data_IF_824025453070
#
_entry.id   IF_824025453070
#
_cell.length_a   1.000
_cell.length_b   1.000
_cell.length_c   1.000
_cell.angle_alpha   90.00
_cell.angle_beta   90.00
_cell.angle_gamma   90.00
#
_symmetry.space_group_name_H-M   'P 1'
#
loop_
_entity.id
_entity.type
_entity.pdbx_description
1 polymer ?
#
# COMPACT_ATOMS: atom_id res chain seq x y z
N UNK A 1 9.07 -34.23 -8.63
CA UNK A 1 8.75 -32.74 -8.58
C UNK A 1 7.36 -32.74 -7.59
N UNK A 2 7.70 -32.41 -6.28
CA UNK A 2 6.39 -32.24 -4.80
C UNK A 2 5.48 -31.52 -5.54
N UNK A 3 4.27 -31.49 -6.47
CA UNK A 3 3.48 -30.80 -6.63
C UNK A 3 2.59 -29.39 -5.73
N UNK A 4 3.35 -28.65 -4.88
CA UNK A 4 2.99 -27.84 -4.22
C UNK A 4 1.99 -26.12 -4.92
N UNK A 5 1.67 -26.27 -5.83
CA UNK A 5 1.10 -25.05 -6.24
C UNK A 5 -0.63 -25.08 -6.25
N UNK A 6 -0.91 -26.47 -6.00
CA UNK A 6 -2.24 -26.71 -5.94
C UNK A 6 -2.98 -26.51 -4.59
N UNK A 7 -2.11 -27.31 -3.51
CA UNK A 7 -2.38 -27.19 -2.22
C UNK A 7 -2.27 -26.26 -1.52
N UNK A 8 -1.09 -25.02 -2.35
CA UNK A 8 -1.21 -23.83 -1.84
C UNK A 8 -2.04 -22.89 -2.44
N UNK A 9 -2.30 -22.95 -3.34
CA UNK A 9 -3.65 -21.94 -3.98
C UNK A 9 -4.87 -22.32 -3.18
N UNK A 10 -5.11 -23.57 -2.72
CA UNK A 10 -6.31 -24.24 -2.23
C UNK A 10 -6.09 -23.75 -0.47
N UNK A 11 -4.89 -23.74 0.21
CA UNK A 11 -4.79 -23.05 1.38
C UNK A 11 -5.39 -21.29 1.57
N UNK A 12 -4.45 -20.86 0.08
CA UNK A 12 -5.17 -19.24 0.01
C UNK A 12 -6.02 -18.99 0.36
N UNK A 13 -6.69 -19.90 -0.45
CA UNK A 13 -8.59 -18.80 -1.36
C UNK A 13 -8.91 -19.25 0.46
N UNK A 14 -9.03 -20.19 1.10
CA UNK A 14 -9.96 -20.70 2.30
C UNK A 14 -9.09 -19.54 3.58
N UNK A 15 -7.74 -18.87 3.84
CA UNK A 15 -7.32 -18.42 4.79
C UNK A 15 -6.22 -17.41 4.63
N UNK A 16 -6.80 -16.71 3.32
CA UNK A 16 -6.06 -15.43 2.89
C UNK A 16 -6.88 -14.11 3.68
N UNK A 17 -5.91 -13.59 4.16
CA UNK A 17 -6.44 -12.21 5.15
C UNK A 17 -7.18 -11.04 4.21
N UNK A 18 -7.98 -10.58 5.24
CA UNK A 18 -8.49 -9.66 4.19
C UNK A 18 -8.04 -8.02 4.40
N UNK A 19 -7.29 -7.59 3.72
CA UNK A 19 -6.34 -6.61 3.05
C UNK A 19 -7.12 -5.75 2.52
N UNK A 20 -7.04 -4.26 2.63
CA UNK A 20 -7.99 -2.99 1.95
C UNK A 20 -7.38 -2.83 0.46
N UNK A 21 -6.08 -3.42 0.39
CA UNK A 21 -5.42 -3.15 -0.79
C UNK A 21 -6.00 -4.64 -1.68
N UNK A 22 -6.51 -5.14 -1.27
CA UNK A 22 -6.38 -7.12 -1.89
C UNK A 22 -8.09 -6.56 -2.23
N UNK A 23 -8.99 -6.15 -1.29
CA UNK A 23 -10.43 -6.06 -1.93
C UNK A 23 -10.97 -5.51 -3.20
N UNK A 24 -10.13 -4.39 -3.54
CA UNK A 24 -10.63 -3.45 -4.92
C UNK A 24 -8.67 -3.55 -5.42
N UNK A 25 -8.27 -4.53 -5.78
CA UNK A 25 -6.94 -4.04 -6.33
C UNK A 25 -7.10 -3.43 -7.71
N UNK A 26 -5.65 -2.20 -7.99
CA UNK A 26 -5.68 -1.65 -8.77
C UNK A 26 -3.93 -1.27 -8.92
N UNK A 27 -3.86 -1.02 -9.96
CA UNK A 27 -2.34 -0.35 -10.08
C UNK A 27 -1.64 0.84 -9.14
N UNK A 28 -2.65 1.63 -8.85
CA UNK A 28 -2.02 2.61 -7.71
C UNK A 28 -2.28 2.14 -6.15
N UNK A 29 -2.96 1.54 -5.98
CA UNK A 29 -3.63 0.74 -5.24
C UNK A 29 -2.66 -0.19 -4.35
N UNK A 30 -2.14 -0.54 -5.26
CA UNK A 30 -1.53 -2.07 -4.94
C UNK A 30 -0.03 -1.05 -4.42
N UNK A 31 0.77 -0.37 -6.02
CA UNK A 31 1.52 0.62 -5.36
C UNK A 31 1.90 0.84 -4.37
N UNK A 32 1.17 1.82 -3.77
CA UNK A 32 1.03 2.54 -2.64
C UNK A 32 1.52 1.47 -1.37
N UNK A 33 0.07 0.30 -1.64
CA UNK A 33 0.30 -0.82 -0.29
C UNK A 33 2.04 -1.05 -0.14
N UNK A 34 2.29 -1.53 -1.71
CA UNK A 34 3.61 -2.56 -1.64
C UNK A 34 4.84 -1.31 -0.97
N UNK A 35 5.05 0.23 -1.69
CA UNK A 35 5.65 0.84 -0.74
C UNK A 35 5.63 1.18 0.80
N UNK A 36 4.49 0.98 1.00
CA UNK A 36 4.26 1.22 2.41
C UNK A 36 4.11 0.15 3.67
N UNK A 37 4.66 -0.62 3.00
CA UNK A 37 4.91 -2.24 3.60
C UNK A 37 6.25 -2.36 3.61
N UNK A 38 7.15 -1.78 2.76
CA UNK A 38 8.34 -1.81 3.38
C UNK A 38 8.71 -1.76 4.78
N UNK A 39 9.88 -2.72 4.76
CA UNK A 39 9.90 -2.40 6.37
C UNK A 39 8.86 -2.10 7.33
N UNK A 40 7.89 -2.08 6.91
CA UNK A 40 6.45 -1.72 8.12
C UNK A 40 5.64 -2.73 8.27
N UNK A 41 5.25 -3.66 9.70
CA UNK A 41 4.11 -4.25 9.96
C UNK A 41 2.83 -4.10 9.01
N UNK A 42 1.97 -5.07 8.89
CA UNK A 42 0.65 -5.00 8.11
C UNK A 42 -0.50 -3.93 8.60
N UNK A 43 -0.33 -4.56 9.88
CA UNK A 43 -1.14 -3.32 11.27
C UNK A 43 -1.47 -2.31 11.14
N UNK A 44 0.76 -1.87 11.18
CA UNK A 44 0.52 -0.54 11.22
C UNK A 44 0.10 0.19 9.72
N UNK A 45 0.51 -0.36 8.34
CA UNK A 45 0.40 -0.41 7.19
C UNK A 45 -0.90 -0.26 6.77
N UNK A 46 -2.02 -0.97 7.42
CA UNK A 46 -3.34 -0.85 7.35
C UNK A 46 -4.08 0.48 7.12
N UNK A 47 -3.74 1.48 8.64
CA UNK A 47 -4.29 2.38 8.78
C UNK A 47 -3.96 3.64 8.29
N UNK A 48 -2.47 3.59 7.62
CA UNK A 48 -1.49 4.95 7.08
C UNK A 48 -2.62 4.29 5.64
N UNK A 49 -3.10 3.63 5.16
CA UNK A 49 -3.12 3.08 3.89
C UNK A 49 -4.78 3.51 3.42
N UNK A 50 -5.41 3.11 4.47
CA UNK A 50 -7.11 3.69 4.49
C UNK A 50 -6.66 5.28 4.64
N UNK A 51 -6.07 6.02 5.50
CA UNK A 51 -6.23 7.42 5.40
C UNK A 51 -5.37 7.84 3.68
N UNK A 52 -4.76 7.17 3.49
CA UNK A 52 -4.20 7.36 2.39
C UNK A 52 -4.99 7.79 1.12
N UNK A 53 -5.55 6.40 1.47
CA UNK A 53 -6.61 6.24 -0.43
C UNK A 53 -7.73 7.19 0.12
N UNK A 54 -8.26 7.95 0.96
CA UNK A 54 -9.31 8.98 1.26
C UNK A 54 -8.66 10.56 0.57
N UNK A 55 -7.31 10.27 0.87
CA UNK A 55 -6.75 11.72 0.38
C UNK A 55 -6.11 11.77 -0.87
N UNK A 56 -5.71 10.83 -1.54
CA UNK A 56 -4.82 10.80 -2.29
C UNK A 56 -5.49 9.59 -3.06
N UNK A 57 -6.83 9.23 -3.37
CA UNK A 57 -7.18 8.12 -4.05
C UNK A 57 -7.11 7.88 -5.70
N UNK A 58 -6.12 8.59 -6.20
CA UNK A 58 -5.31 8.30 -7.40
C UNK A 58 -4.26 9.30 -7.40
N UNK A 59 -3.85 8.68 -9.13
CA UNK A 59 -2.04 8.76 -9.04
C UNK A 59 -1.86 10.66 -9.34
N UNK A 60 -2.96 11.51 -10.02
CA UNK A 60 -2.99 12.48 -10.12
C UNK A 60 -2.89 13.32 -8.68
N UNK A 61 -3.38 12.99 -7.79
CA UNK A 61 -4.13 13.33 -6.30
C UNK A 61 -2.85 13.42 -6.23
N UNK A 62 -1.83 12.46 -5.97
CA UNK A 62 -0.59 12.19 -5.50
C UNK A 62 0.74 12.90 -6.31
N UNK A 63 0.51 13.23 -7.34
CA UNK A 63 1.01 14.21 -8.30
C UNK A 63 1.34 15.31 -7.75
N UNK A 64 -0.18 15.93 -7.24
CA UNK A 64 -0.78 17.72 -7.39
C UNK A 64 -0.47 17.89 -5.72
N UNK A 65 -0.35 16.59 -4.79
CA UNK A 65 -0.54 16.96 -3.11
C UNK A 65 0.66 18.00 -2.82
N UNK A 66 0.39 19.11 -1.77
CA UNK A 66 1.59 19.72 -1.37
C UNK A 66 2.83 18.87 -0.75
N UNK A 67 4.10 19.18 -0.55
CA UNK A 67 4.89 18.06 0.42
C UNK A 67 4.51 18.36 1.59
N UNK A 68 3.97 19.17 2.28
CA UNK A 68 3.36 19.79 3.52
C UNK A 68 2.11 18.41 3.87
N UNK A 69 1.21 18.35 3.16
CA UNK A 69 0.20 17.61 3.00
C UNK A 69 0.89 16.13 2.97
N UNK A 70 1.65 15.65 1.84
CA UNK A 70 2.64 14.83 1.75
C UNK A 70 2.89 14.22 2.95
N UNK A 71 4.00 14.89 3.78
CA UNK A 71 4.54 14.51 4.90
C UNK A 71 3.72 14.32 6.02
N UNK A 72 2.43 15.23 6.47
CA UNK A 72 1.81 14.78 7.06
C UNK A 72 1.03 13.66 6.89
N UNK A 73 0.61 12.98 5.85
CA UNK A 73 0.08 11.77 5.51
C UNK A 73 0.74 11.01 5.87
N UNK A 74 2.21 10.78 5.84
CA UNK A 74 3.41 9.86 6.17
C UNK A 74 3.57 9.82 7.66
N UNK A 75 3.37 10.84 8.27
CA UNK A 75 3.60 10.93 9.61
C UNK A 75 3.60 9.61 10.43
N UNK A 76 5.19 9.11 10.88
CA UNK A 76 4.98 8.07 11.53
C UNK A 76 5.61 6.67 10.97
N UNK A 77 4.83 6.92 9.79
CA UNK A 77 5.99 5.87 8.70
C UNK A 77 7.01 4.91 8.72
N UNK A 78 7.87 6.32 8.96
CA UNK A 78 9.40 5.74 9.06
C UNK A 78 9.67 6.27 7.23
N UNK A 79 11.04 6.10 7.30
CA UNK A 79 11.33 6.37 5.87
C UNK A 79 11.45 6.95 4.81
N UNK A 80 11.08 8.40 4.94
CA UNK A 80 10.06 9.42 4.42
C UNK A 80 10.63 9.82 3.21
N UNK A 81 11.22 9.45 3.02
CA UNK A 81 12.31 8.92 1.27
C UNK A 81 11.17 8.10 0.20
N UNK A 82 10.31 7.11 1.16
CA UNK A 82 10.03 6.31 0.00
C UNK A 82 7.85 7.58 -0.13
N UNK A 83 8.24 8.56 0.81
CA UNK A 83 6.42 9.44 0.28
C UNK A 83 7.25 10.26 -0.95
N UNK A 84 8.33 11.25 -0.59
CA UNK A 84 9.03 11.79 -1.76
C UNK A 84 9.34 11.21 -3.17
N UNK A 85 10.08 10.09 -2.98
CA UNK A 85 9.57 9.01 -4.60
C UNK A 85 8.62 8.45 -4.84
N UNK A 86 7.51 8.31 -3.99
CA UNK A 86 6.29 7.91 -4.64
C UNK A 86 5.80 9.19 -5.07
N UNK A 87 5.83 10.94 -5.04
CA UNK A 87 5.72 11.80 -5.52
C UNK A 87 6.10 12.14 -6.94
N UNK A 88 7.37 12.07 -6.60
CA UNK A 88 8.32 12.27 -8.19
C UNK A 88 7.70 10.84 -9.13
N UNK A 89 7.19 9.78 -8.80
CA UNK A 89 7.38 9.09 -9.49
C UNK A 89 5.71 8.94 -10.13
N UNK A 90 4.74 9.81 -9.63
CA UNK A 90 3.40 10.10 -9.74
C UNK A 90 3.31 11.32 -11.32
#
# INVERSE_FOLDING_TARGET
MINIVKPLLNWYDRNARELPWRRNPSPYRVWISEIMLQQTRVEAGKGYFLRWMEELPHVEALANVTDEKLMKLWQGLGYYNRARNLKKAA
#
